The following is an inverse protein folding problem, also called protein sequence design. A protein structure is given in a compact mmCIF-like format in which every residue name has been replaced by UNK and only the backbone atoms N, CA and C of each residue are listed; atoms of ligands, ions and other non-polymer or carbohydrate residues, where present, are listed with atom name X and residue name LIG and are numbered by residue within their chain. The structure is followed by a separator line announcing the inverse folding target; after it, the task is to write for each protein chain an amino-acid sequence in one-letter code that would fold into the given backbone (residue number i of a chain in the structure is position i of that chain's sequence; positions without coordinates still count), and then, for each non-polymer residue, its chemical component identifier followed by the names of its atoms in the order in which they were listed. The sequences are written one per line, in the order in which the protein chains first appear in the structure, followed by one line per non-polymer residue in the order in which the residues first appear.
data_IF_371558987860
#
_entry.id   IF_371558987860
#
_cell.length_a   1.000
_cell.length_b   1.000
_cell.length_c   1.000
_cell.angle_alpha   90.00
_cell.angle_beta   90.00
_cell.angle_gamma   90.00
#
_symmetry.space_group_name_H-M   'P 1'
#
loop_
_entity.id
_entity.type
_entity.pdbx_description
1 polymer ?
#
# COMPACT_ATOMS: atom_id res chain seq x y z
N UNK A 1 -9.84 25.44 0.72
CA UNK A 1 -10.16 25.98 -0.80
C UNK A 1 -10.66 27.67 -0.51
N UNK A 2 -9.59 28.42 -0.69
CA UNK A 2 -9.27 28.94 -2.73
C UNK A 2 -7.79 29.13 -2.02
N UNK A 3 -6.85 28.53 -3.14
CA UNK A 3 -7.31 28.75 -5.07
C UNK A 3 -6.16 30.21 -4.99
N UNK A 4 -5.15 30.84 -5.47
CA UNK A 4 -4.44 31.99 -5.97
C UNK A 4 -5.73 32.69 -6.51
N UNK A 5 -5.16 33.85 -5.91
CA UNK A 5 -6.03 34.97 -5.93
C UNK A 5 -6.97 35.69 -6.89
N UNK A 6 -8.06 36.31 -6.62
CA UNK A 6 -8.30 37.83 -7.15
C UNK A 6 -8.78 38.72 -6.02
N UNK A 7 -8.20 40.23 -5.78
CA UNK A 7 -8.40 41.24 -5.11
C UNK A 7 -9.42 42.05 -5.18
N UNK A 8 -10.34 42.71 -4.60
CA UNK A 8 -11.24 43.68 -4.73
C UNK A 8 -11.79 43.89 -3.30
N UNK A 9 -11.79 44.93 -2.26
CA UNK A 9 -12.42 45.14 -1.11
C UNK A 9 -13.86 45.85 -1.11
N UNK A 10 -14.38 45.82 -0.17
CA UNK A 10 -14.86 46.60 0.87
C UNK A 10 -15.56 46.41 1.97
N UNK A 11 -15.20 47.19 2.92
CA UNK A 11 -16.15 47.71 4.70
C UNK A 11 -17.55 46.77 4.51
N UNK A 12 -18.17 46.25 5.63
CA UNK A 12 -18.43 47.31 6.61
C UNK A 12 -18.94 46.00 8.24
N UNK A 13 -18.80 46.72 9.41
CA UNK A 13 -19.79 46.67 10.49
C UNK A 13 -19.34 45.28 11.20
N UNK A 14 -19.68 45.01 13.31
CA UNK A 14 -19.57 44.34 13.70
C UNK A 14 -21.19 44.22 14.24
N UNK A 15 -21.82 42.86 13.82
CA UNK A 15 -22.98 42.59 14.87
C UNK A 15 -22.48 41.61 15.59
N UNK A 16 -22.64 41.71 17.07
CA UNK A 16 -23.13 40.27 17.64
C UNK A 16 -25.35 39.47 17.58
N UNK A 17 -24.72 38.18 17.15
CA UNK A 17 -25.87 38.11 17.32
C UNK A 17 -26.32 36.59 18.56
N UNK A 18 -27.23 37.07 19.10
CA UNK A 18 -27.97 36.69 20.05
C UNK A 18 -28.75 35.11 19.92
N UNK A 19 -28.07 34.19 20.22
CA UNK A 19 -28.37 32.52 19.60
C UNK A 19 -29.97 32.46 19.98
N UNK A 20 -30.98 32.78 19.61
CA UNK A 20 -32.39 31.96 19.59
C UNK A 20 -32.37 30.22 19.31
N UNK A 21 -32.00 29.41 20.12
CA UNK A 21 -32.51 28.00 20.13
C UNK A 21 -33.68 27.07 19.23
N UNK A 22 -33.39 27.60 18.10
CA UNK A 22 -34.46 26.70 17.34
C UNK A 22 -35.24 25.39 17.00
N UNK A 23 -35.71 25.14 18.29
CA UNK A 23 -36.58 23.74 19.56
C UNK A 23 -36.26 22.96 17.94
N UNK A 24 -36.98 23.27 16.97
CA UNK A 24 -37.08 22.18 15.10
C UNK A 24 -35.82 21.57 15.15
N UNK A 25 -34.53 22.36 14.77
CA UNK A 25 -33.45 22.16 14.56
C UNK A 25 -33.13 21.29 15.13
N UNK A 26 -32.93 21.43 16.82
CA UNK A 26 -32.66 20.75 17.72
C UNK A 26 -33.14 19.20 17.71
N UNK A 27 -34.23 19.01 17.31
CA UNK A 27 -35.42 17.74 17.48
C UNK A 27 -34.67 17.12 16.11
N UNK A 28 -34.46 18.13 14.82
CA UNK A 28 -34.05 17.63 13.73
C UNK A 28 -32.47 16.62 13.47
N UNK A 29 -31.98 17.70 14.52
CA UNK A 29 -30.51 17.06 14.92
C UNK A 29 -30.37 15.26 15.59
N UNK A 30 -31.58 15.74 16.70
CA UNK A 30 -31.45 14.49 17.62
C UNK A 30 -31.98 13.22 16.92
N UNK A 31 -33.10 13.24 15.79
CA UNK A 31 -33.76 12.18 14.49
C UNK A 31 -32.83 12.07 13.76
N UNK A 32 -32.00 12.72 13.08
CA UNK A 32 -30.94 12.24 12.20
C UNK A 32 -29.84 11.33 13.33
N UNK A 33 -29.58 11.31 14.55
CA UNK A 33 -28.60 10.87 15.30
C UNK A 33 -29.48 9.51 15.65
N UNK A 34 -30.53 10.17 16.10
CA UNK A 34 -31.26 8.59 16.45
C UNK A 34 -31.16 7.37 15.41
N UNK A 35 -31.50 8.26 14.14
CA UNK A 35 -31.72 7.10 12.87
C UNK A 35 -30.25 6.66 12.42
N UNK A 36 -29.13 7.17 12.14
CA UNK A 36 -27.98 6.68 12.61
C UNK A 36 -27.86 5.57 13.71
N UNK A 37 -27.77 6.30 14.88
CA UNK A 37 -27.43 4.97 15.71
C UNK A 37 -28.12 3.95 15.75
N UNK A 38 -29.50 3.60 15.21
CA UNK A 38 -30.38 2.68 14.97
C UNK A 38 -29.86 2.05 13.42
N UNK A 39 -29.55 2.77 12.80
CA UNK A 39 -28.80 2.16 11.49
C UNK A 39 -27.39 1.36 11.99
N UNK A 40 -26.56 2.24 12.66
CA UNK A 40 -25.61 1.61 12.94
C UNK A 40 -25.51 0.25 13.58
N UNK A 41 -26.41 0.13 14.95
CA UNK A 41 -27.06 -0.77 16.03
C UNK A 41 -27.19 -1.84 14.72
N UNK A 42 -28.73 -1.58 13.74
CA UNK A 42 -28.80 -2.71 12.77
C UNK A 42 -27.68 -3.01 11.97
N UNK A 43 -26.81 -2.32 11.85
CA UNK A 43 -25.99 -2.97 10.54
C UNK A 43 -24.62 -3.67 11.59
N UNK A 44 -24.36 -3.19 12.90
CA UNK A 44 -23.31 -4.44 13.89
C UNK A 44 -24.38 -5.32 14.11
N UNK A 45 -25.57 -5.67 14.72
CA UNK A 45 -26.23 -6.65 15.02
C UNK A 45 -26.37 -7.40 13.56
N UNK A 46 -26.98 -7.06 12.36
CA UNK A 46 -26.37 -7.96 11.12
C UNK A 46 -24.86 -8.51 11.03
N UNK A 47 -23.83 -8.03 11.10
CA UNK A 47 -23.02 -8.60 11.42
C UNK A 47 -22.45 -9.31 12.26
N UNK A 48 -23.41 -9.85 13.55
CA UNK A 48 -23.06 -10.49 14.65
C UNK A 48 -24.20 -11.98 14.23
N UNK A 49 -25.40 -11.63 13.27
CA UNK A 49 -25.48 -12.22 12.45
C UNK A 49 -25.75 -12.87 11.27
N UNK A 50 -24.31 -13.23 10.44
CA UNK A 50 -24.25 -13.62 9.34
C UNK A 50 -24.50 -15.43 9.50
N UNK A 51 -25.69 -15.48 8.53
CA UNK A 51 -25.66 -17.07 8.20
C UNK A 51 -24.00 -18.29 8.37
N UNK A 52 -24.04 -18.69 9.34
CA UNK A 52 -23.18 -19.56 9.43
C UNK A 52 -22.94 -21.02 8.20
N UNK A 53 -22.84 -20.70 7.53
CA UNK A 53 -22.20 -21.46 5.96
C UNK A 53 -22.72 -20.90 4.62
N UNK A 54 -21.54 -20.14 4.12
CA UNK A 54 -21.21 -19.14 3.14
C UNK A 54 -20.06 -18.98 2.53
N UNK A 55 -20.43 -18.71 0.74
CA UNK A 55 -18.67 -18.72 0.53
C UNK A 55 -19.05 -17.59 -0.38
N UNK A 56 -18.52 -16.18 -0.42
CA UNK A 56 -18.44 -14.84 -0.96
C UNK A 56 -17.58 -15.01 -1.95
N UNK A 57 -17.69 -15.37 -2.97
CA UNK A 57 -16.71 -14.83 -4.07
C UNK A 57 -16.51 -13.02 -5.07
N UNK A 58 -14.91 -12.66 -4.30
CA UNK A 58 -15.43 -11.23 -4.59
C UNK A 58 -14.52 -11.05 -5.84
N UNK A 59 -14.88 -10.16 -7.13
CA UNK A 59 -14.00 -9.85 -8.22
C UNK A 59 -14.10 -8.24 -8.23
N UNK A 60 -14.16 -7.58 -7.28
CA UNK A 60 -14.02 -6.07 -7.02
C UNK A 60 -12.63 -6.13 -7.57
N UNK A 61 -12.84 -4.86 -8.85
CA UNK A 61 -11.60 -4.26 -9.21
C UNK A 61 -10.57 -4.91 -10.16
N UNK A 62 -9.65 -4.61 -10.83
CA UNK A 62 -9.34 -5.48 -11.70
C UNK A 62 -8.02 -5.98 -11.25
N UNK A 63 -7.64 -6.39 -10.36
CA UNK A 63 -6.07 -7.03 -10.03
C UNK A 63 -6.38 -8.18 -9.67
N UNK A 64 -7.45 -8.98 -8.70
CA UNK A 64 -7.45 -9.84 -7.17
C UNK A 64 -8.69 -10.71 -7.57
N UNK A 65 -8.74 -11.99 -7.50
CA UNK A 65 -9.85 -13.03 -6.93
C UNK A 65 -9.48 -13.50 -5.63
N UNK A 66 -10.90 -13.18 -4.64
CA UNK A 66 -10.51 -13.35 -3.15
C UNK A 66 -11.95 -14.39 -3.02
N UNK A 67 -11.77 -15.30 -2.24
CA UNK A 67 -13.23 -16.15 -1.95
C UNK A 67 -13.31 -16.04 0.18
N UNK A 68 -14.48 -15.76 0.40
CA UNK A 68 -14.43 -15.60 2.05
C UNK A 68 -14.93 -16.71 2.00
N UNK A 69 -15.15 -17.62 3.13
CA UNK A 69 -15.57 -19.08 3.58
C UNK A 69 -15.85 -18.94 4.95
N UNK A 70 -16.96 -19.12 5.40
CA UNK A 70 -17.80 -18.73 6.51
C UNK A 70 -18.38 -19.96 6.86
N UNK A 71 -17.88 -20.73 8.03
CA UNK A 71 -18.67 -22.06 8.76
C UNK A 71 -17.58 -22.99 8.93
N UNK A 72 -18.08 -24.31 9.24
CA UNK A 72 -16.89 -25.61 9.61
C UNK A 72 -16.19 -25.56 7.82
N UNK A 73 -15.11 -25.17 7.76
CA UNK A 73 -14.06 -25.08 6.80
C UNK A 73 -13.14 -25.88 6.51
N UNK A 74 -12.96 -26.85 5.97
CA UNK A 74 -11.60 -27.94 5.88
C UNK A 74 -10.46 -27.52 4.86
N UNK A 75 -9.16 -27.43 5.49
CA UNK A 75 -8.42 -26.98 4.11
C UNK A 75 -7.56 -28.35 4.18
N UNK A 76 -7.94 -28.93 3.08
CA UNK A 76 -6.64 -30.33 2.57
C UNK A 76 -5.73 -29.73 1.65
N UNK A 77 -4.30 -29.25 3.11
CA UNK A 77 -3.52 -28.83 2.38
C UNK A 77 -2.22 -29.58 1.40
N UNK A 78 -2.63 -30.72 1.66
CA UNK A 78 -1.83 -31.49 0.13
C UNK A 78 -2.44 -31.15 -0.86
N UNK A 79 -3.47 -31.12 -1.06
CA UNK A 79 -4.68 -30.94 -2.11
C UNK A 79 -4.67 -29.25 -2.45
N UNK A 80 -4.34 -28.51 -1.85
CA UNK A 80 -4.51 -27.02 -2.03
C UNK A 80 -6.48 -26.43 -1.57
N UNK A 81 -7.13 -27.36 -1.09
CA UNK A 81 -8.09 -27.52 -1.21
C UNK A 81 -8.70 -26.59 -0.01
N UNK A 82 -9.88 -25.65 -0.43
CA UNK A 82 -10.83 -24.99 0.98
C UNK A 82 -11.88 -25.83 0.28
N UNK A 83 -12.83 -26.59 1.77
CA UNK A 83 -14.27 -27.09 1.85
C UNK A 83 -14.90 -26.26 3.14
N UNK A 84 -16.29 -25.98 2.58
CA UNK A 84 -17.22 -25.72 3.00
C UNK A 84 -17.79 -26.33 3.53
N UNK A 85 -18.13 -26.99 4.98
CA UNK A 85 -19.34 -27.90 5.29
C UNK A 85 -20.08 -27.77 5.44
N UNK A 86 -21.91 -27.99 4.36
CA UNK A 86 -22.92 -27.97 4.85
C UNK A 86 -23.78 -28.33 5.79
N UNK A 87 -24.36 -27.41 6.88
CA UNK A 87 -25.33 -28.58 7.83
C UNK A 87 -26.30 -29.37 6.95
N UNK A 88 -26.69 -29.21 6.18
CA UNK A 88 -27.70 -29.97 5.21
C UNK A 88 -26.95 -30.47 4.04
N UNK A 89 -27.65 -31.32 3.18
CA UNK A 89 -27.38 -31.62 1.74
C UNK A 89 -27.64 -30.45 0.54
N UNK A 90 -26.41 -30.18 0.08
CA UNK A 90 -26.62 -29.00 -0.90
C UNK A 90 -25.93 -29.40 -2.09
N UNK A 91 -25.94 -28.47 -3.11
CA UNK A 91 -25.44 -28.59 -4.35
C UNK A 91 -23.61 -28.11 -4.18
N UNK A 92 -23.15 -28.40 -4.71
CA UNK A 92 -21.77 -28.45 -4.70
C UNK A 92 -21.55 -27.83 -5.73
N UNK A 93 -20.20 -26.65 -5.42
CA UNK A 93 -19.70 -25.34 -6.23
C UNK A 93 -18.65 -25.39 -6.13
N UNK A 94 -18.01 -25.12 -6.74
CA UNK A 94 -16.38 -25.24 -7.26
C UNK A 94 -16.01 -24.07 -7.21
N UNK A 95 -15.00 -22.98 -7.18
CA UNK A 95 -14.25 -22.15 -7.70
C UNK A 95 -12.60 -22.38 -7.40
N UNK A 96 -12.11 -21.63 -8.46
CA UNK A 96 -10.60 -22.17 -8.52
C UNK A 96 -9.68 -20.40 -8.11
N UNK A 97 -9.33 -20.48 -7.25
CA UNK A 97 -8.63 -18.84 -6.78
C UNK A 97 -7.26 -18.82 -7.14
N UNK A 98 -6.60 -18.27 -7.63
CA UNK A 98 -5.17 -17.57 -7.65
C UNK A 98 -4.82 -16.74 -6.17
N UNK A 99 -3.82 -17.35 -4.93
CA UNK A 99 -3.98 -16.66 -3.81
C UNK A 99 -3.16 -15.78 -3.50
N UNK A 100 -3.15 -14.92 -5.29
CA UNK A 100 -2.02 -13.74 -4.80
C UNK A 100 -2.86 -12.60 -5.57
N UNK A 101 -2.52 -11.75 -5.68
CA UNK A 101 -3.37 -10.17 -5.63
C UNK A 101 -3.59 -9.94 -6.45
N UNK A 102 -2.47 -10.31 -8.15
CA UNK A 102 -2.86 -10.34 -9.31
C UNK A 102 -3.57 -11.80 -10.02
N UNK A 103 -4.51 -11.57 -10.83
CA UNK A 103 -4.82 -12.77 -11.37
C UNK A 103 -4.54 -13.39 -12.27
N UNK A 104 -3.57 -13.22 -12.59
CA UNK A 104 -2.71 -13.37 -13.55
C UNK A 104 -1.22 -13.49 -12.91
N UNK A 105 -0.36 -14.46 -12.11
CA UNK A 105 1.17 -14.27 -11.89
C UNK A 105 1.52 -15.85 -11.89
N UNK A 106 2.49 -15.86 -12.76
CA UNK A 106 3.07 -16.93 -13.48
C UNK A 106 3.60 -17.91 -11.97
N UNK A 107 3.50 -19.03 -12.15
CA UNK A 107 4.14 -20.23 -11.31
C UNK A 107 3.48 -20.22 -9.69
N UNK A 108 2.30 -19.25 -9.69
CA UNK A 108 1.40 -19.31 -8.78
C UNK A 108 0.82 -20.56 -8.93
N UNK A 109 0.11 -21.19 -7.48
CA UNK A 109 -0.53 -22.44 -7.74
C UNK A 109 -2.17 -21.85 -7.44
N UNK A 110 -3.20 -22.48 -8.24
CA UNK A 110 -5.07 -22.26 -7.81
C UNK A 110 -4.64 -23.42 -6.35
N UNK A 111 -5.75 -22.41 -5.53
CA UNK A 111 -6.42 -23.03 -4.75
C UNK A 111 -8.00 -23.19 -4.81
N UNK A 112 -7.87 -24.38 -4.72
CA UNK A 112 -9.47 -25.01 -4.84
C UNK A 112 -10.22 -24.47 -3.75
N UNK A 113 -11.54 -24.07 -4.02
CA UNK A 113 -12.70 -23.60 -2.89
C UNK A 113 -13.82 -24.02 -3.87
N UNK A 114 -14.46 -25.22 -3.01
CA UNK A 114 -15.83 -25.52 -2.98
C UNK A 114 -16.36 -26.13 -1.68
N UNK A 115 -18.33 -25.95 -2.14
CA UNK A 115 -19.20 -26.39 -1.04
C UNK A 115 -19.54 -27.92 -1.14
N UNK A 116 -19.42 -28.44 -0.03
CA UNK A 116 -19.50 -29.64 -0.40
C UNK A 116 -21.00 -30.29 -0.62
N UNK A 117 -21.21 -31.67 -0.85
CA UNK A 117 -22.30 -31.90 -0.73
C UNK A 117 -23.51 -32.01 0.72
N UNK A 118 -22.31 -32.60 1.41
CA UNK A 118 -23.00 -32.69 2.67
C UNK A 118 -21.48 -33.09 3.60
N UNK A 119 -21.69 -33.35 5.01
CA UNK A 119 -21.49 -33.81 5.76
C UNK A 119 -19.92 -35.43 5.70
N UNK A 120 -20.52 -36.06 5.23
CA UNK A 120 -20.16 -37.42 5.03
C UNK A 120 -18.96 -37.26 3.66
N UNK A 121 -18.73 -36.52 2.95
CA UNK A 121 -17.92 -36.58 2.11
C UNK A 121 -16.64 -35.30 2.47
N UNK A 122 -16.65 -34.85 3.78
CA UNK A 122 -15.90 -33.98 4.40
C UNK A 122 -14.56 -34.78 4.82
N UNK A 123 -13.46 -34.23 4.58
CA UNK A 123 -12.29 -35.17 5.58
C UNK A 123 -12.06 -34.43 6.98
N UNK A 124 -11.97 -36.02 7.76
CA UNK A 124 -11.35 -35.44 9.21
C UNK A 124 -11.01 -34.30 9.36
N UNK A 125 -10.51 -33.61 9.98
CA UNK A 125 -9.91 -32.58 10.85
C UNK A 125 -8.77 -33.29 11.89
N UNK A 126 -7.22 -33.09 10.89
CA UNK A 126 -6.34 -33.52 11.76
C UNK A 126 -5.89 -32.52 12.45
N UNK A 127 -6.30 -31.04 12.54
CA UNK A 127 -5.90 -30.17 13.20
C UNK A 127 -7.21 -28.97 13.11
N UNK A 128 -7.49 -28.39 14.36
CA UNK A 128 -8.43 -27.63 14.82
C UNK A 128 -8.46 -26.25 15.42
N UNK A 129 -8.68 -25.38 14.76
CA UNK A 129 -8.68 -23.64 15.11
C UNK A 129 -9.45 -23.12 15.88
N UNK A 130 -9.50 -22.25 17.00
CA UNK A 130 -11.04 -21.67 16.98
C UNK A 130 -10.41 -20.05 16.32
N UNK A 131 -9.50 -19.67 15.57
CA UNK A 131 -9.57 -18.44 14.87
C UNK A 131 -9.53 -18.48 13.68
N UNK A 132 -10.01 -17.24 12.50
CA UNK A 132 -9.95 -17.18 11.00
C UNK A 132 -8.67 -17.56 10.11
N UNK A 133 -8.47 -17.79 9.07
CA UNK A 133 -7.27 -17.76 8.34
C UNK A 133 -7.31 -17.08 7.07
N UNK A 134 -6.26 -16.47 6.69
CA UNK A 134 -5.99 -16.24 5.78
C UNK A 134 -4.76 -17.06 4.75
N UNK A 135 -5.41 -17.29 3.43
CA UNK A 135 -4.73 -18.11 2.36
C UNK A 135 -3.95 -17.31 1.87
N UNK A 136 -2.86 -17.26 0.98
CA UNK A 136 -2.09 -16.20 0.22
C UNK A 136 -0.63 -16.86 0.19
N UNK A 137 -0.29 -16.49 -1.28
CA UNK A 137 1.01 -17.16 -1.66
C UNK A 137 1.91 -16.17 -1.98
N UNK A 138 2.82 -16.79 -1.56
CA UNK A 138 4.39 -15.47 -2.22
C UNK A 138 5.38 -16.39 -3.42
N UNK A 139 6.08 -15.29 -3.69
CA UNK A 139 6.81 -15.92 -4.98
C UNK A 139 6.01 -14.95 -5.85
N UNK A 140 6.12 -15.20 -7.07
CA UNK A 140 5.87 -13.69 -8.42
C UNK A 140 6.98 -12.63 -8.23
N UNK A 141 6.32 -11.37 -8.08
CA UNK A 141 7.11 -10.34 -7.55
C UNK A 141 7.48 -9.91 -6.25
N UNK A 142 7.54 -10.90 -5.64
CA UNK A 142 8.06 -10.85 -4.03
C UNK A 142 9.31 -10.73 -3.81
N UNK A 143 10.26 -10.33 -3.36
CA UNK A 143 11.38 -9.56 -3.19
C UNK A 143 11.55 -8.40 -4.02
N UNK A 144 10.83 -7.98 -4.87
CA UNK A 144 10.99 -6.31 -4.79
C UNK A 144 10.28 -5.39 -3.91
N UNK A 145 11.04 -4.62 -3.11
CA UNK A 145 10.33 -4.32 -1.81
C UNK A 145 9.08 -3.40 -2.01
N UNK A 146 8.21 -3.14 -3.37
CA UNK A 146 7.19 -2.25 -3.68
C UNK A 146 6.28 -3.13 -3.95
N UNK A 147 6.47 -4.69 -4.57
CA UNK A 147 6.14 -5.76 -4.59
C UNK A 147 5.37 -6.22 -3.31
N UNK A 148 6.19 -6.59 -2.41
CA UNK A 148 6.36 -7.03 -0.64
C UNK A 148 4.69 -6.44 -0.21
N UNK A 149 5.26 -4.93 0.04
CA UNK A 149 4.00 -3.85 0.20
C UNK A 149 2.66 -3.91 -0.94
N UNK A 150 2.82 -3.88 -2.10
CA UNK A 150 1.68 -3.55 -2.77
C UNK A 150 0.62 -4.99 -2.92
N UNK A 151 1.63 -5.82 -3.17
CA UNK A 151 0.90 -7.13 -3.45
C UNK A 151 0.69 -8.14 -2.25
N UNK A 152 1.35 -8.05 -1.64
CA UNK A 152 1.59 -8.67 -0.34
C UNK A 152 0.71 -8.00 1.15
N UNK A 153 1.62 -7.17 1.82
CA UNK A 153 1.48 -6.67 3.06
C UNK A 153 0.38 -5.58 3.26
N UNK A 154 0.14 -4.89 2.07
CA UNK A 154 -1.13 -3.87 2.31
C UNK A 154 -2.56 -4.91 2.43
N UNK A 155 -2.56 -5.53 0.91
CA UNK A 155 -3.57 -6.79 0.93
C UNK A 155 -3.75 -7.16 2.22
N UNK A 156 -2.98 -7.86 3.39
CA UNK A 156 -2.43 -8.88 3.99
C UNK A 156 -3.23 -8.38 5.37
N UNK A 157 -3.09 -6.71 5.34
CA UNK A 157 -3.80 -5.16 6.38
C UNK A 157 -4.92 -5.42 6.45
N UNK A 158 -5.49 -5.02 5.25
CA UNK A 158 -6.67 -5.23 4.37
C UNK A 158 -7.59 -6.72 5.01
N UNK A 159 -6.95 -7.84 4.96
CA UNK A 159 -7.49 -9.06 5.57
C UNK A 159 -7.67 -9.56 7.02
N UNK A 160 -6.65 -8.78 7.43
CA UNK A 160 -6.30 -9.56 8.90
C UNK A 160 -6.72 -8.53 9.81
N UNK A 161 -6.49 -7.17 9.78
CA UNK A 161 -6.64 -6.00 10.77
C UNK A 161 -7.79 -6.16 11.27
N UNK A 162 -9.33 -6.69 10.77
CA UNK A 162 -10.56 -6.86 11.65
C UNK A 162 -10.40 -8.13 12.48
N UNK A 163 -9.66 -8.86 12.83
CA UNK A 163 -9.19 -9.89 13.68
C UNK A 163 -8.55 -9.47 15.10
N UNK A 164 -7.40 -8.15 14.82
CA UNK A 164 -6.81 -8.05 16.45
C UNK A 164 -5.68 -8.82 16.64
N UNK A 165 -5.33 -9.06 15.46
CA UNK A 165 -4.19 -10.57 16.06
C UNK A 165 -4.70 -11.88 15.98
N UNK A 166 -5.77 -12.36 16.03
CA UNK A 166 -6.38 -13.40 16.55
C UNK A 166 -6.93 -13.98 14.57
N UNK A 167 -5.71 -14.05 14.17
CA UNK A 167 -6.14 -15.12 12.95
C UNK A 167 -4.85 -15.48 12.10
N UNK A 168 -4.49 -17.05 12.01
CA UNK A 168 -3.52 -17.93 11.13
C UNK A 168 -3.60 -17.45 9.72
N UNK A 169 -2.34 -17.30 9.46
CA UNK A 169 -1.84 -17.02 8.24
C UNK A 169 -1.21 -18.28 7.33
N UNK A 170 -1.53 -18.58 6.71
CA UNK A 170 -1.59 -19.74 5.77
C UNK A 170 -0.60 -19.80 4.51
N UNK A 171 0.59 -20.15 4.12
CA UNK A 171 1.76 -19.34 2.74
C UNK A 171 1.59 -20.07 2.09
N UNK A 172 1.00 -20.66 1.12
CA UNK A 172 1.60 -21.38 -0.17
C UNK A 172 2.81 -20.36 -0.78
N UNK A 173 3.39 -21.82 -1.64
CA UNK A 173 4.55 -21.01 -2.43
C UNK A 173 5.83 -20.30 -1.86
N UNK A 174 5.78 -20.68 -0.59
CA UNK A 174 6.13 -19.99 1.02
C UNK A 174 7.52 -19.54 0.18
N UNK A 175 8.24 -18.63 0.55
CA UNK A 175 9.95 -18.18 -0.04
C UNK A 175 10.73 -17.79 1.40
N UNK A 176 11.61 -19.12 2.04
CA UNK A 176 11.90 -19.31 2.85
C UNK A 176 12.19 -17.71 3.72
N UNK A 177 12.92 -17.01 2.91
CA UNK A 177 13.62 -15.99 3.81
C UNK A 177 12.27 -14.50 4.01
N UNK A 178 10.98 -14.68 3.09
CA UNK A 178 10.35 -13.67 3.94
C UNK A 178 9.73 -13.58 4.53
N UNK A 179 8.76 -14.74 5.22
CA UNK A 179 8.57 -14.09 6.71
C UNK A 179 9.63 -13.87 7.76
N UNK A 180 10.48 -14.03 7.49
CA UNK A 180 11.46 -13.44 8.31
C UNK A 180 11.72 -11.93 8.33
N UNK A 181 12.28 -11.81 7.06
CA UNK A 181 12.36 -10.17 6.51
C UNK A 181 11.04 -9.08 6.82
N UNK A 182 10.29 -9.86 7.05
CA UNK A 182 9.02 -8.89 7.60
C UNK A 182 8.08 -9.95 8.48
N UNK A 183 9.02 -10.41 9.43
CA UNK A 183 8.59 -10.97 10.71
C UNK A 183 8.11 -9.73 11.75
N UNK A 184 8.32 -8.48 11.80
CA UNK A 184 8.03 -7.27 12.74
C UNK A 184 6.40 -7.12 12.08
N UNK A 185 6.17 -6.93 10.41
CA UNK A 185 4.79 -6.63 10.91
C UNK A 185 4.00 -7.65 10.64
N UNK A 186 4.41 -9.20 10.48
CA UNK A 186 3.68 -10.30 10.76
C UNK A 186 2.62 -10.38 12.03
N UNK A 187 3.92 -10.57 12.82
CA UNK A 187 4.02 -10.49 14.87
C UNK A 187 2.94 -9.21 14.79
N UNK A 188 3.03 -8.33 13.85
CA UNK A 188 1.76 -7.39 14.67
C UNK A 188 0.35 -6.94 13.80
N UNK A 189 0.21 -8.43 12.65
CA UNK A 189 -0.93 -9.08 12.25
C UNK A 189 -1.85 -9.94 13.06
N UNK A 190 -0.93 -11.06 13.27
CA UNK A 190 -1.00 -12.13 13.90
C UNK A 190 -0.10 -12.02 15.10
N UNK A 191 -0.93 -12.83 16.26
CA UNK A 191 -0.45 -13.95 17.09
C UNK A 191 0.24 -14.77 17.41
N UNK A 192 -0.10 -15.78 15.49
CA UNK A 192 0.75 -16.67 15.81
C UNK A 192 0.92 -16.72 14.64
N UNK A 193 2.86 -17.91 14.63
CA UNK A 193 3.30 -18.22 13.61
C UNK A 193 2.65 -18.38 12.10
N UNK A 194 3.44 -17.84 11.09
CA UNK A 194 2.78 -18.61 9.55
C UNK A 194 2.96 -19.74 9.52
N UNK A 195 2.17 -20.49 9.18
CA UNK A 195 1.81 -21.74 8.72
C UNK A 195 2.48 -22.29 6.87
N UNK A 196 3.59 -22.77 6.72
CA UNK A 196 3.87 -23.29 5.26
C UNK A 196 3.31 -24.35 4.71
N UNK A 197 2.15 -24.15 4.17
CA UNK A 197 1.10 -25.40 3.38
C UNK A 197 1.99 -25.88 2.22
N UNK A 198 3.16 -25.24 1.70
CA UNK A 198 4.10 -26.52 0.84
C UNK A 198 4.68 -27.53 1.68
N UNK A 199 3.71 -28.72 1.57
CA UNK A 199 4.31 -29.84 1.73
C UNK A 199 3.70 -30.31 2.99
N UNK A 200 2.56 -29.54 3.16
CA UNK A 200 2.01 -29.83 4.44
C UNK A 200 0.90 -31.01 4.17
N UNK A 201 0.90 -32.07 5.23
CA UNK A 201 -0.29 -33.07 4.87
C UNK A 201 -1.88 -33.27 5.76
N UNK A 202 -1.58 -32.09 6.80
CA UNK A 202 -2.34 -32.07 7.44
C UNK A 202 -3.77 -31.51 6.60
N UNK A 203 -4.98 -31.96 7.05
CA UNK A 203 -6.36 -31.44 7.30
C UNK A 203 -6.53 -30.45 8.36
N UNK A 204 -6.40 -29.53 7.79
CA UNK A 204 -6.65 -28.04 9.15
C UNK A 204 -7.93 -27.43 9.04
N UNK A 205 -8.96 -26.96 10.18
CA UNK A 205 -10.53 -26.73 10.22
C UNK A 205 -9.99 -25.52 10.89
N UNK A 206 -10.63 -24.87 10.39
CA UNK A 206 -11.23 -22.85 10.75
C UNK A 206 -12.73 -22.87 10.80
N UNK A 207 -13.06 -21.88 11.61
CA UNK A 207 -14.70 -21.37 11.51
C UNK A 207 -14.54 -20.44 10.49
N UNK A 208 -13.65 -19.74 9.68
CA UNK A 208 -14.03 -18.70 8.55
C UNK A 208 -12.25 -18.71 7.99
N UNK A 209 -12.35 -18.80 6.55
CA UNK A 209 -11.20 -18.77 5.87
C UNK A 209 -11.25 -17.60 4.99
N UNK A 210 -10.27 -16.87 4.40
CA UNK A 210 -9.85 -15.93 3.20
C UNK A 210 -9.07 -16.68 2.42
N UNK A 211 -9.46 -16.24 1.15
CA UNK A 211 -8.25 -16.90 0.10
C UNK A 211 -8.37 -15.97 -1.09
N UNK A 212 -7.05 -15.51 -0.91
CA UNK A 212 -6.40 -15.19 -1.66
C UNK A 212 -6.38 -13.16 -1.16
N UNK A 213 -5.71 -12.29 -1.63
CA UNK A 213 -5.30 -10.84 -1.14
C UNK A 213 -6.08 -9.72 -1.67
N UNK A 214 -6.93 -9.13 -1.69
CA UNK A 214 -7.38 -8.15 -2.65
C UNK A 214 -7.02 -6.84 -2.74
N UNK A 215 -6.21 -6.45 -3.62
CA UNK A 215 -5.41 -5.81 -3.81
C UNK A 215 -6.41 -4.40 -4.49
N UNK A 216 -6.42 -3.45 -3.82
CA UNK A 216 -7.41 -1.83 -4.41
C UNK A 216 -6.69 -1.37 -5.30
N UNK A 217 -5.26 -0.52 -4.96
CA UNK A 217 -4.83 0.25 -6.09
C UNK A 217 -3.00 0.48 -5.77
N UNK A 218 -2.27 -0.46 -5.85
CA UNK A 218 -0.65 -0.54 -5.35
C UNK A 218 -1.05 -0.16 -4.15
N UNK A 219 -0.31 0.82 -3.55
CA UNK A 219 -0.23 1.24 -2.09
C UNK A 219 -1.14 1.81 -1.18
N UNK A 220 -2.11 2.14 -1.80
CA UNK A 220 -3.69 2.61 -1.91
C UNK A 220 -4.78 2.01 -1.27
N UNK A 221 -5.94 2.25 -0.21
CA UNK A 221 -6.66 1.27 0.80
C UNK A 221 -7.46 2.31 0.52
N UNK A 222 -8.87 1.77 -0.56
CA UNK A 222 -10.10 2.25 -0.71
C UNK A 222 -10.84 1.60 0.56
N UNK A 223 -11.29 2.56 1.41
CA UNK A 223 -12.39 2.03 2.56
C UNK A 223 -13.42 1.39 2.20
N UNK A 224 -14.13 1.92 1.31
CA UNK A 224 -15.54 1.10 1.28
C UNK A 224 -15.52 -0.77 0.25
N UNK A 225 -14.18 -0.61 0.08
CA UNK A 225 -14.22 -2.12 -0.25
C UNK A 225 -13.22 -2.94 0.85
N UNK A 226 -13.32 -2.88 2.24
CA UNK A 226 -12.80 -3.25 3.18
C UNK A 226 -13.43 -3.94 3.82
N UNK A 227 -13.30 -5.39 3.96
CA UNK A 227 -14.43 -6.13 4.54
C UNK A 227 -14.21 -5.94 6.20
N UNK A 228 -15.61 -6.40 7.02
CA UNK A 228 -15.84 -6.11 8.14
C UNK A 228 -15.62 -4.53 8.83
N UNK A 229 -15.17 -3.30 7.90
CA UNK A 229 -15.36 -2.28 8.57
C UNK A 229 -14.01 -1.22 7.64
N UNK A 230 -14.17 0.32 7.90
CA UNK A 230 -13.42 0.88 6.77
C UNK A 230 -12.13 1.18 7.25
N UNK A 231 -11.10 0.62 6.54
CA UNK A 231 -10.05 1.06 6.68
C UNK A 231 -9.29 1.71 5.28
N UNK A 232 -8.26 2.70 5.98
CA UNK A 232 -7.76 3.82 4.76
C UNK A 232 -6.06 3.31 5.02
N UNK A 233 -5.80 4.23 4.00
CA UNK A 233 -3.91 4.10 3.81
C UNK A 233 -3.22 4.50 4.88
N UNK A 234 -3.73 5.26 5.47
CA UNK A 234 -3.46 6.12 7.00
C UNK A 234 -3.72 5.21 7.97
N UNK A 235 -4.69 4.31 8.24
CA UNK A 235 -4.83 3.12 9.32
C UNK A 235 -3.42 2.91 9.05
N UNK A 236 -3.15 1.73 7.48
CA UNK A 236 -1.69 1.04 7.34
C UNK A 236 -0.48 1.80 7.76
N UNK A 237 -0.25 3.00 7.72
CA UNK A 237 0.61 3.83 8.06
C UNK A 237 0.79 3.96 9.12
N UNK A 238 -0.18 4.00 9.96
CA UNK A 238 -0.16 4.40 11.42
C UNK A 238 0.04 3.05 12.04
N UNK A 239 -0.45 1.66 11.35
CA UNK A 239 -0.11 0.69 12.02
C UNK A 239 1.59 0.05 11.95
N UNK A 240 2.04 0.52 10.42
CA UNK A 240 3.23 0.43 10.23
C UNK A 240 4.38 1.31 11.42
N UNK A 241 3.78 2.38 11.58
CA UNK A 241 4.79 3.20 13.04
C UNK A 241 4.74 2.57 14.42
N UNK A 242 3.14 1.57 14.26
CA UNK A 242 3.29 1.11 15.96
C UNK A 242 3.94 -0.35 16.23
N UNK A 243 4.33 -0.99 14.89
CA UNK A 243 5.18 -2.32 14.71
C UNK A 243 6.40 -1.88 14.83
N UNK A 244 6.65 -1.02 14.42
CA UNK A 244 8.44 -0.56 14.38
C UNK A 244 8.65 0.73 15.57
N UNK A 245 7.80 0.97 16.06
CA UNK A 245 7.90 1.42 17.04
C UNK A 245 8.56 3.30 17.10
N UNK A 246 8.20 3.68 15.91
CA UNK A 246 8.46 5.11 14.83
C UNK A 246 8.49 6.31 15.90
N UNK A 247 9.57 7.17 16.50
CA UNK A 247 9.60 7.87 17.50
C UNK A 247 9.09 9.63 16.87
N UNK A 248 9.15 9.39 15.61
CA UNK A 248 8.64 10.80 15.08
C UNK A 248 7.53 10.98 14.40
N UNK A 249 6.74 11.67 14.82
CA UNK A 249 4.93 11.72 14.60
C UNK A 249 4.54 12.94 14.21
N UNK A 250 5.79 13.71 13.16
CA UNK A 250 5.84 14.82 12.75
C UNK A 250 6.86 15.11 11.76
N UNK A 251 6.76 15.64 10.98
CA UNK A 251 8.21 16.30 10.21
C UNK A 251 8.39 17.51 11.42
N UNK A 252 9.83 17.95 10.54
CA UNK A 252 10.34 19.22 11.43
C UNK A 252 9.65 20.57 11.27
N UNK A 253 9.38 21.30 12.59
CA UNK A 253 8.28 22.25 12.40
C UNK A 253 8.97 23.50 12.40
N UNK A 254 9.74 23.91 10.94
CA UNK A 254 10.55 25.19 11.18
C UNK A 254 9.61 26.49 12.12
N UNK A 255 8.34 26.42 12.05
CA UNK A 255 8.15 27.46 12.78
C UNK A 255 8.21 27.18 14.38
N UNK A 256 8.06 26.20 15.16
CA UNK A 256 8.79 26.05 16.64
C UNK A 256 10.34 26.13 16.55
N UNK A 257 11.12 25.39 15.76
CA UNK A 257 12.20 25.04 15.88
C UNK A 257 12.99 25.78 14.81
N UNK A 258 13.13 27.44 14.55
CA UNK A 258 13.58 27.88 13.49
C UNK A 258 15.41 27.50 13.16
N UNK A 259 15.51 27.09 14.22
CA UNK A 259 17.07 26.54 13.84
C UNK A 259 17.64 25.54 13.09
N UNK A 260 16.42 24.42 13.23
CA UNK A 260 16.99 23.11 12.77
C UNK A 260 16.85 22.96 11.52
N UNK A 261 17.44 22.06 10.79
CA UNK A 261 17.39 22.02 9.46
C UNK A 261 16.68 20.93 9.29
N UNK A 262 15.70 20.95 8.24
CA UNK A 262 14.67 19.62 8.05
C UNK A 262 15.68 18.95 7.09
N UNK A 263 15.70 17.36 7.52
CA UNK A 263 16.23 16.36 6.90
C UNK A 263 15.95 16.03 5.99
N UNK A 264 16.64 15.49 4.57
CA UNK A 264 16.71 15.10 3.43
C UNK A 264 17.22 13.98 2.79
N UNK A 265 16.43 12.96 2.98
CA UNK A 265 16.95 11.63 2.61
C UNK A 265 16.99 11.83 0.80
N UNK A 266 17.98 11.26 0.45
CA UNK A 266 18.20 10.90 -1.15
C UNK A 266 18.21 9.48 -1.18
N UNK A 267 17.58 8.76 -1.95
CA UNK A 267 17.65 6.89 -2.16
C UNK A 267 18.67 7.10 -3.67
N UNK A 268 19.78 6.70 -2.57
CA UNK A 268 20.78 5.97 -3.96
C UNK A 268 20.52 4.62 -4.65
N UNK A 269 20.88 4.57 -5.90
CA UNK A 269 20.62 3.42 -6.47
C UNK A 269 21.93 3.14 -6.91
N UNK A 270 22.72 1.63 -6.41
CA UNK A 270 23.78 1.45 -6.91
C UNK A 270 23.68 0.59 -9.01
N UNK A 271 22.45 0.31 -9.25
CA UNK A 271 22.14 -0.05 -10.32
C UNK A 271 21.28 0.11 -11.82
N UNK A 272 20.20 0.37 -11.20
CA UNK A 272 19.32 0.96 -12.52
C UNK A 272 18.57 2.09 -12.24
N UNK A 273 18.25 3.06 -12.97
CA UNK A 273 18.03 4.41 -12.77
C UNK A 273 18.65 5.32 -11.91
N UNK A 274 19.96 5.51 -12.18
CA UNK A 274 20.88 5.87 -11.29
C UNK A 274 20.93 7.61 -11.37
N UNK A 275 20.81 8.15 -10.57
CA UNK A 275 21.67 9.76 -10.38
C UNK A 275 22.69 9.97 -10.86
N UNK A 276 23.35 10.24 -12.10
CA UNK A 276 24.66 10.52 -12.50
C UNK A 276 25.07 11.56 -11.96
N UNK A 277 24.75 12.75 -10.97
CA UNK A 277 25.55 13.44 -10.68
C UNK A 277 24.99 13.75 -9.15
N UNK A 278 24.63 12.82 -8.41
CA UNK A 278 24.27 12.52 -7.23
C UNK A 278 25.08 13.89 -6.04
N UNK A 279 26.09 14.22 -6.32
CA UNK A 279 26.90 14.68 -5.29
C UNK A 279 26.23 16.48 -5.63
N UNK A 280 26.00 16.72 -6.56
CA UNK A 280 25.50 18.02 -7.31
C UNK A 280 24.10 18.23 -6.66
N UNK A 281 23.05 17.53 -6.44
CA UNK A 281 21.90 17.27 -6.01
C UNK A 281 21.93 17.25 -4.60
N UNK A 282 22.93 16.51 -3.98
CA UNK A 282 22.47 16.82 -2.62
C UNK A 282 23.36 17.99 -2.26
N UNK A 283 24.14 18.97 -2.77
CA UNK A 283 24.83 20.35 -2.31
C UNK A 283 23.86 21.30 -2.73
N UNK A 284 22.73 21.05 -4.17
CA UNK A 284 21.71 21.80 -3.98
C UNK A 284 20.67 22.17 -2.95
N UNK A 285 20.31 20.60 -2.91
CA UNK A 285 19.63 20.77 -1.03
C UNK A 285 20.31 20.79 0.11
N UNK A 286 21.55 20.87 0.56
CA UNK A 286 22.23 21.51 1.24
C UNK A 286 22.13 23.27 1.24
N UNK A 287 22.29 23.90 -0.43
CA UNK A 287 22.14 25.04 -0.47
C UNK A 287 20.19 25.55 -0.29
N UNK A 288 19.69 24.91 -0.35
CA UNK A 288 18.16 25.10 0.03
C UNK A 288 17.46 24.74 1.22
N UNK A 289 18.08 24.61 2.18
CA UNK A 289 18.66 24.24 3.48
C UNK A 289 18.06 23.21 4.54
N UNK A 290 18.87 22.30 3.20
CA UNK A 290 18.23 20.71 4.49
C UNK A 290 19.41 20.45 4.86
N UNK A 291 19.67 19.34 5.92
CA UNK A 291 20.50 18.58 5.92
C UNK A 291 20.05 17.26 4.92
N UNK A 292 21.05 17.09 4.17
CA UNK A 292 20.69 16.16 2.95
C UNK A 292 22.13 14.91 3.07
N UNK A 293 21.13 13.95 2.96
CA UNK A 293 22.49 12.51 2.88
C UNK A 293 21.72 11.36 2.05
N UNK A 294 22.41 10.56 1.37
CA UNK A 294 22.30 9.68 0.14
C UNK A 294 22.30 8.62 1.14
N UNK A 295 21.39 7.82 0.78
CA UNK A 295 20.92 6.31 2.15
C UNK A 295 20.86 5.48 0.88
N UNK A 296 21.15 4.27 0.55
CA UNK A 296 21.16 2.72 -0.06
C UNK A 296 20.57 1.81 0.61
N UNK A 297 19.53 1.63 0.43
CA UNK A 297 18.39 0.58 0.84
C UNK A 297 18.78 -0.52 0.09
N UNK A 298 19.86 -1.45 0.32
CA UNK A 298 20.40 -2.18 -0.16
C UNK A 298 19.70 -3.71 0.72
N UNK A 299 19.58 -5.10 -0.25
CA UNK A 299 18.83 -5.69 0.05
C UNK A 299 19.48 -6.51 1.07
N UNK A 300 20.54 -6.46 1.90
CA UNK A 300 20.89 -6.92 2.97
C UNK A 300 20.55 -5.93 4.42
N UNK A 301 19.53 -4.74 4.13
CA UNK A 301 19.52 -3.36 5.33
C UNK A 301 17.95 -4.64 5.48
N UNK A 302 18.13 -4.67 7.00
CA UNK A 302 16.92 -4.79 7.69
C UNK A 302 15.82 -4.17 7.62
N UNK A 303 13.95 -4.58 7.31
CA UNK A 303 12.72 -3.57 7.41
C UNK A 303 12.76 -2.67 8.80
N UNK A 304 13.30 -3.37 9.71
CA UNK A 304 13.24 -2.36 10.82
C UNK A 304 14.58 -1.09 10.98
N UNK A 305 15.42 -1.36 10.16
CA UNK A 305 16.49 -0.17 9.83
C UNK A 305 16.07 0.73 8.77
N UNK A 306 15.33 0.08 7.76
CA UNK A 306 15.04 0.96 6.61
C UNK A 306 13.99 1.85 7.47
N UNK A 307 13.18 1.07 8.20
CA UNK A 307 12.27 1.95 9.11
C UNK A 307 12.57 3.26 10.26
N UNK A 308 13.51 2.69 10.63
CA UNK A 308 13.86 3.59 11.47
C UNK A 308 14.41 4.84 10.65
N UNK A 309 15.42 4.79 9.59
CA UNK A 309 16.27 5.70 8.99
C UNK A 309 15.48 6.42 7.99
N UNK A 310 14.20 5.69 7.29
CA UNK A 310 13.33 7.01 6.84
C UNK A 310 12.39 7.48 8.03
N UNK A 311 12.13 7.29 8.83
CA UNK A 311 11.54 7.96 10.11
C UNK A 311 12.23 9.03 10.65
N UNK A 312 13.57 9.21 10.52
CA UNK A 312 14.68 10.02 11.04
C UNK A 312 14.67 11.35 9.88
N UNK A 313 14.36 11.11 8.90
CA UNK A 313 13.75 12.46 7.91
C UNK A 313 12.63 13.53 7.48
N UNK A 314 12.62 14.04 6.74
CA UNK A 314 11.38 14.94 6.80
C UNK A 314 10.83 14.61 5.41
N UNK A 315 12.17 15.00 4.52
CA UNK A 315 11.69 14.70 3.07
C UNK A 315 12.38 12.73 2.47
N UNK A 316 11.58 12.43 1.49
CA UNK A 316 12.30 11.47 0.88
C UNK A 316 12.29 11.38 -0.39
N UNK A 317 13.59 11.84 -1.45
CA UNK A 317 13.85 12.03 -2.76
C UNK A 317 14.44 10.70 -3.43
N UNK A 318 14.15 10.30 -4.45
CA UNK A 318 14.59 9.62 -5.34
C UNK A 318 13.69 9.50 -6.54
N UNK A 319 14.67 8.64 -7.39
CA UNK A 319 14.13 7.97 -8.99
C UNK A 319 13.18 7.35 -8.75
N UNK A 320 11.96 6.73 -9.47
CA UNK A 320 10.77 6.04 -9.36
C UNK A 320 11.61 5.07 -9.33
N UNK A 321 10.60 3.92 -8.23
CA UNK A 321 11.29 2.59 -8.38
C UNK A 321 11.14 1.97 -6.77
N UNK A 322 11.66 0.65 -6.61
CA UNK A 322 10.60 0.46 -5.17
C UNK A 322 11.70 1.23 -3.73
N UNK A 323 12.84 1.75 -4.13
CA UNK A 323 13.32 2.00 -2.73
C UNK A 323 12.04 3.48 -2.56
N UNK A 324 11.53 3.71 -3.11
CA UNK A 324 10.51 4.95 -2.90
C UNK A 324 9.32 4.49 -2.00
N UNK A 325 9.48 3.19 -1.68
CA UNK A 325 8.26 2.45 -0.86
C UNK A 325 9.01 2.51 0.40
N UNK A 326 9.77 3.10 1.25
CA UNK A 326 10.36 3.67 2.40
C UNK A 326 9.63 4.95 2.94
N UNK A 327 8.70 5.42 1.68
CA UNK A 327 7.48 6.72 1.98
C UNK A 327 6.82 6.31 3.18
N UNK A 328 6.29 5.15 3.73
CA UNK A 328 5.02 4.29 4.53
C UNK A 328 5.80 4.67 6.18
N UNK A 329 7.14 4.83 5.85
CA UNK A 329 8.14 5.42 7.42
C UNK A 329 8.14 6.52 7.70
N UNK A 330 8.39 7.53 6.70
CA UNK A 330 8.03 8.76 6.90
C UNK A 330 6.45 8.92 7.73
N UNK A 331 7.63 10.41 9.07
CA UNK A 331 6.60 10.76 9.57
C UNK A 331 4.67 11.47 8.96
N UNK A 332 3.94 11.39 9.44
CA UNK A 332 2.61 12.00 8.29
C UNK A 332 3.00 13.46 8.18
N UNK A 333 2.81 14.27 7.07
CA UNK A 333 3.04 15.59 6.56
C UNK A 333 4.05 15.47 6.27
N UNK A 334 5.46 14.70 6.60
CA UNK A 334 6.29 14.38 5.45
C UNK A 334 6.22 14.60 3.61
N UNK A 335 7.52 14.88 2.84
CA UNK A 335 7.82 15.22 1.79
C UNK A 335 8.23 14.18 0.95
N UNK A 336 7.34 13.33 0.17
CA UNK A 336 7.73 12.29 -0.98
C UNK A 336 8.44 13.21 -2.42
N UNK A 337 9.95 13.77 -2.66
CA UNK A 337 10.40 14.19 -4.00
C UNK A 337 10.19 13.02 -5.28
N UNK A 338 9.44 12.64 -6.00
CA UNK A 338 9.46 11.61 -7.04
C UNK A 338 10.08 12.45 -8.07
N UNK A 339 11.18 11.65 -8.79
CA UNK A 339 11.92 11.89 -9.93
C UNK A 339 11.60 10.73 -10.67
N UNK A 340 10.66 11.55 -11.34
CA UNK A 340 10.13 10.48 -12.94
C UNK A 340 10.78 10.70 -14.51
N UNK A 341 11.31 9.11 -14.24
CA UNK A 341 12.14 9.01 -15.26
C UNK A 341 11.36 9.28 -16.84
N UNK A 342 12.17 9.72 -17.66
CA UNK A 342 11.72 10.04 -19.08
C UNK A 342 11.12 9.22 -19.69
N UNK A 343 10.34 9.53 -20.41
CA UNK A 343 9.47 8.59 -21.12
C UNK A 343 7.88 8.14 -21.32
N UNK A 344 7.45 9.37 -20.73
CA UNK A 344 5.86 9.25 -20.83
C UNK A 344 5.65 8.10 -19.37
N UNK A 345 6.58 8.43 -17.96
CA UNK A 345 6.30 7.35 -16.86
C UNK A 345 5.09 7.90 -15.87
N UNK A 346 4.70 9.50 -16.18
CA UNK A 346 3.72 10.58 -15.35
C UNK A 346 2.99 9.70 -14.55
N UNK A 347 2.08 9.15 -15.33
CA UNK A 347 0.49 8.13 -15.04
C UNK A 347 1.18 7.07 -14.05
N UNK A 348 1.80 6.31 -14.65
CA UNK A 348 2.79 5.25 -13.60
C UNK A 348 3.38 5.64 -12.57
N UNK A 349 4.15 6.80 -12.10
CA UNK A 349 4.30 7.29 -11.13
C UNK A 349 3.49 7.67 -9.89
N UNK A 350 2.33 8.13 -10.76
CA UNK A 350 0.99 8.96 -10.38
C UNK A 350 0.38 8.05 -9.37
N UNK A 351 -0.43 7.08 -9.84
CA UNK A 351 -0.45 5.54 -9.66
C UNK A 351 0.34 5.08 -8.46
N UNK A 352 1.46 4.78 -8.90
CA UNK A 352 2.22 4.10 -7.37
C UNK A 352 2.27 4.59 -6.33
N UNK A 353 2.75 6.06 -6.72
CA UNK A 353 3.48 6.84 -5.53
C UNK A 353 2.58 7.80 -5.28
N UNK A 354 2.61 8.57 -5.98
CA UNK A 354 1.78 9.92 -6.13
C UNK A 354 0.37 10.22 -5.42
N UNK A 355 -0.59 9.20 -5.85
CA UNK A 355 -1.81 9.45 -5.16
C UNK A 355 -1.18 8.39 -3.59
N UNK A 356 -0.95 7.18 -3.61
CA UNK A 356 -0.41 6.44 -2.30
C UNK A 356 0.20 7.86 -1.49
N UNK A 357 1.37 8.63 -1.63
CA UNK A 357 1.78 9.51 -0.82
C UNK A 357 0.68 10.47 -0.05
N UNK A 358 -0.51 10.70 -0.76
CA UNK A 358 -1.09 11.39 -0.63
C UNK A 358 -2.18 10.92 0.20
N UNK A 359 -2.77 9.98 0.28
CA UNK A 359 -3.38 8.88 1.54
C UNK A 359 -3.21 8.40 2.36
N UNK A 360 -1.64 8.68 2.50
CA UNK A 360 -0.61 8.18 3.86
C UNK A 360 -0.63 9.76 4.77
N UNK A 361 -0.94 10.77 3.89
CA UNK A 361 -1.07 12.03 4.59
C UNK A 361 0.17 12.95 4.38
N UNK A 362 1.07 12.71 3.25
CA UNK A 362 2.00 12.93 2.73
C UNK A 362 2.25 14.29 1.93
N UNK A 363 2.48 14.76 1.79
CA UNK A 363 3.04 15.99 0.55
C UNK A 363 3.56 15.05 -0.51
N UNK A 364 3.39 15.38 -2.02
CA UNK A 364 3.91 14.91 -2.92
C UNK A 364 4.62 15.98 -4.00
N UNK A 365 5.41 15.81 -4.44
CA UNK A 365 6.10 17.03 -5.59
C UNK A 365 6.76 15.80 -6.79
N UNK A 366 6.45 15.52 -8.05
CA UNK A 366 7.70 15.43 -9.03
C UNK A 366 8.37 16.32 -9.52
N UNK A 367 9.08 15.12 -10.49
CA UNK A 367 10.62 16.21 -11.06
C UNK A 367 10.41 15.35 -11.98
N UNK A 368 9.79 15.75 -13.50
CA UNK A 368 10.03 15.13 -14.76
C UNK A 368 11.03 15.24 -15.42
N UNK A 369 12.01 14.40 -15.42
CA UNK A 369 13.37 14.20 -16.33
C UNK A 369 12.64 14.59 -17.63
N UNK A 370 13.55 15.27 -18.59
CA UNK A 370 13.86 15.62 -19.70
C UNK A 370 14.37 14.56 -20.62
N UNK A 371 14.63 14.59 -22.13
CA UNK A 371 15.37 13.69 -22.70
C UNK A 371 16.66 14.49 -22.53
N UNK A 372 16.91 15.43 -22.87
CA UNK A 372 18.35 15.84 -21.97
C UNK A 372 19.27 15.38 -20.80
N UNK A 373 18.33 15.35 -20.14
CA UNK A 373 18.11 14.34 -18.42
C UNK A 373 18.90 13.29 -18.70
N UNK A 374 18.55 12.33 -19.18
CA UNK A 374 18.12 11.03 -19.34
C UNK A 374 19.25 10.36 -20.19
N UNK A 375 20.04 9.53 -19.58
CA UNK A 375 21.41 8.83 -20.39
C UNK A 375 20.93 8.44 -22.02
N UNK A 376 19.41 7.77 -22.39
CA UNK A 376 19.17 7.62 -22.94
C UNK A 376 18.97 8.14 -24.13
N UNK A 377 19.23 9.51 -24.58
CA UNK A 377 19.35 10.54 -24.96
C UNK A 377 20.83 9.81 -25.92
N UNK A 378 22.19 9.89 -25.32
CA UNK A 378 23.61 9.69 -25.40
C UNK A 378 23.68 8.33 -25.99
N UNK A 379 22.52 7.38 -25.22
CA UNK A 379 23.20 5.97 -25.68
C UNK A 379 22.37 5.39 -26.71
N UNK A 380 21.40 6.00 -27.44
CA UNK A 380 20.49 5.59 -28.78
C UNK A 380 20.57 6.82 -29.77
N UNK A 381 20.59 7.95 -29.23
CA UNK A 381 20.82 8.96 -30.34
C UNK A 381 19.10 9.61 -30.26
N UNK A 382 18.94 10.72 -30.93
CA UNK A 382 17.62 11.64 -30.96
C UNK A 382 16.58 10.98 -31.53
N UNK A 383 17.22 10.46 -32.62
CA UNK A 383 16.45 9.51 -33.61
C UNK A 383 15.39 8.45 -32.95
N UNK A 384 16.39 7.58 -31.95
CA UNK A 384 15.28 6.72 -31.64
C UNK A 384 13.94 6.43 -31.12
N UNK A 385 13.27 5.54 -31.26
CA UNK A 385 11.90 5.75 -30.71
C UNK A 385 11.65 5.73 -29.38
N UNK A 386 12.39 5.11 -28.62
CA UNK A 386 13.05 5.62 -26.99
C UNK A 386 12.34 6.89 -26.79
N UNK A 387 13.43 7.50 -27.73
CA UNK A 387 13.52 9.27 -27.35
C UNK A 387 12.30 9.91 -27.94
N UNK A 388 12.47 9.65 -29.49
CA UNK A 388 11.36 10.60 -30.34
C UNK A 388 10.08 10.45 -29.97
N UNK A 389 9.37 8.96 -29.90
CA UNK A 389 7.89 8.35 -30.09
C UNK A 389 7.77 7.74 -29.09
N UNK A 390 7.67 7.89 -27.28
CA UNK A 390 8.09 7.00 -26.04
C UNK A 390 6.73 6.32 -26.19
N UNK A 391 5.36 7.02 -26.85
CA UNK A 391 3.90 5.84 -26.78
C UNK A 391 4.20 4.97 -28.07
N UNK A 392 5.21 4.99 -28.50
CA UNK A 392 5.36 3.59 -29.34
C UNK A 392 6.11 2.60 -28.49
N UNK A 393 6.96 2.80 -27.73
CA UNK A 393 7.64 2.21 -26.64
C UNK A 393 6.13 1.68 -25.55
N UNK A 394 5.69 2.27 -25.26
CA UNK A 394 4.71 1.64 -24.51
C UNK A 394 3.73 0.89 -25.34
N UNK A 395 3.25 0.81 -26.68
CA UNK A 395 2.78 0.26 -27.51
C UNK A 395 2.58 -0.93 -27.68
N UNK A 396 4.60 -1.05 -27.89
CA UNK A 396 5.28 -2.11 -27.54
C UNK A 396 5.43 -3.09 -26.73
N UNK A 397 4.33 -2.98 -25.51
CA UNK A 397 4.24 -3.41 -24.32
C UNK A 397 5.00 -3.17 -22.96
N UNK A 398 5.13 -4.01 -22.22
CA UNK A 398 5.73 -3.32 -20.37
C UNK A 398 6.82 -3.94 -20.79
N UNK A 399 7.23 -5.20 -21.39
CA UNK A 399 8.70 -5.30 -21.58
C UNK A 399 9.62 -4.60 -22.22
N UNK A 400 9.09 -3.78 -22.99
CA UNK A 400 10.30 -2.39 -23.97
C UNK A 400 9.91 -1.37 -23.05
N UNK A 401 9.15 -1.37 -22.65
CA UNK A 401 8.90 0.21 -21.40
C UNK A 401 10.08 -0.27 -20.39
N UNK A 402 10.25 -0.93 -19.60
CA UNK A 402 10.93 -1.61 -18.88
C UNK A 402 12.06 -1.60 -18.96
N UNK A 403 12.38 -2.25 -20.50
CA UNK A 403 14.10 -2.00 -20.59
C UNK A 403 14.72 -0.81 -20.56
N UNK A 404 14.15 0.11 -21.50
CA UNK A 404 14.04 1.55 -21.97
C UNK A 404 14.26 2.28 -20.72
N UNK A 405 12.98 2.44 -20.02
CA UNK A 405 12.90 3.43 -19.14
C UNK A 405 13.33 3.01 -17.37
N UNK A 406 13.45 1.79 -17.40
CA UNK A 406 13.18 1.56 -16.16
C UNK A 406 14.67 0.73 -16.02
N UNK A 407 15.27 0.31 -16.66
CA UNK A 407 16.17 -0.33 -16.80
C UNK A 407 17.69 -0.44 -17.40
N UNK A 408 17.35 0.48 -18.46
CA UNK A 408 18.49 1.10 -18.90
C UNK A 408 18.68 2.60 -18.79
N UNK A 409 17.77 3.44 -18.42
CA UNK A 409 17.70 4.72 -18.41
C UNK A 409 18.49 4.90 -16.89
N UNK A 410 19.61 6.06 -16.56
CA UNK A 410 19.74 6.69 -15.36
C UNK A 410 19.70 8.59 -16.39
N UNK A 411 19.93 9.05 -15.10
CA UNK A 411 18.96 10.64 -14.89
C UNK A 411 20.25 11.99 -14.65
N UNK A 412 20.79 12.45 -15.12
CA UNK A 412 21.63 13.37 -14.95
C UNK A 412 20.83 14.57 -14.69
N UNK A 413 19.92 15.14 -13.03
CA UNK A 413 19.43 16.09 -13.28
C UNK A 413 20.06 17.36 -13.15
N UNK A 414 19.03 18.31 -14.04
CA UNK A 414 19.35 19.90 -14.11
C UNK A 414 19.30 20.53 -13.07
N UNK A 415 20.44 20.88 -12.37
CA UNK A 415 20.07 21.67 -11.02
C UNK A 415 19.73 22.95 -10.83
N UNK A 416 19.48 23.61 -12.43
CA UNK A 416 18.76 25.16 -12.07
C UNK A 416 17.63 24.43 -12.34
N UNK A 417 17.02 23.41 -12.83
CA UNK A 417 15.37 23.43 -13.25
C UNK A 417 14.89 22.59 -11.96
N UNK A 418 15.69 22.07 -10.83
CA UNK A 418 15.25 21.22 -9.78
C UNK A 418 15.13 22.20 -8.92
N UNK A 419 16.10 23.44 -8.72
CA UNK A 419 16.52 24.07 -7.62
C UNK A 419 14.36 24.76 -6.95
N UNK A 420 13.66 25.19 -8.03
CA UNK A 420 12.36 25.42 -7.37
C UNK A 420 11.54 23.83 -6.92
N UNK A 421 12.13 22.43 -7.50
CA UNK A 421 11.46 21.39 -6.88
C UNK A 421 12.14 21.50 -4.96
N UNK A 422 13.21 21.47 -5.17
CA UNK A 422 13.81 21.95 -3.89
C UNK A 422 13.10 22.47 -3.06
N UNK A 423 13.11 24.11 -3.51
CA UNK A 423 12.34 24.80 -2.79
C UNK A 423 11.03 24.73 -2.07
N UNK A 424 9.95 24.38 -3.00
CA UNK A 424 8.35 23.50 -2.95
C UNK A 424 8.50 22.84 -2.02
N UNK A 425 9.82 21.75 -1.88
CA UNK A 425 9.93 20.92 -0.57
C UNK A 425 10.10 21.09 0.70
N UNK A 426 10.69 22.35 0.77
CA UNK A 426 11.54 23.43 1.73
C UNK A 426 10.38 23.91 2.17
N UNK A 427 9.48 24.76 0.95
CA UNK A 427 8.41 25.80 1.71
C UNK A 427 6.69 25.06 2.45
N UNK A 428 7.11 23.46 2.09
CA UNK A 428 6.17 22.62 2.34
C UNK A 428 6.03 22.41 3.51
N UNK A 429 7.21 22.26 4.51
CA UNK A 429 7.67 22.32 5.71
C UNK A 429 7.37 23.57 6.42
N UNK A 430 7.42 24.71 5.69
CA UNK A 430 7.49 25.87 6.66
C UNK A 430 5.83 26.16 6.77
N UNK A 431 4.73 25.35 5.97
CA UNK A 431 3.68 25.69 5.87
C UNK A 431 3.28 24.75 6.78
N UNK A 432 3.77 24.04 7.54
CA UNK A 432 2.53 22.74 8.82
C UNK A 432 2.73 23.53 9.97
#
# INVERSE_FOLDING_TARGET
MSSCKERSGKNTKSWTPIVHLNVGFVVGVLFVLLTFLVFSQKAAISGLNAEKGTVVYNTKGGYSETCEVDGDVRINCSALSVFLVPTASSERHEWSILPYSRKTMPGIKNVTVAQLQGPAAAPACTVTYGVPAVIFALGGLTGNFWHDFSDVLVPLFVASRRYGGEVQFLITNMQPWWPEAYRTILRGLSKYDAVNLDGDEHVRCFPHVTVGLHQHNGLSIFPEWVPGGPLSTHDFTRFMREVYALPRDAPASLVREPEKRPRLLLVHRGHSRRIMNEQEVLRAAEAAGFEAVAVDFRRDVTVDEQARTANSFDVLLGVHGAGLTNLVFLPPGGVLVQVVPYGRMDVIATLEFGLPAKDMGLRYIDYEVRAEESTLLEMLGPEHPAIKDPDSVHRSGWDKMTEFYLDKQSVRINITRFAPTLAQAFDCLRQQ
#
